data_IF_670826398361
#
_entry.id   IF_670826398361
#
_cell.length_a   1.000
_cell.length_b   1.000
_cell.length_c   1.000
_cell.angle_alpha   90.00
_cell.angle_beta   90.00
_cell.angle_gamma   90.00
#
_symmetry.space_group_name_H-M   'P 1'
#
loop_
_entity.id
_entity.type
_entity.pdbx_description
1 polymer ?
#
# COMPACT_ATOMS: atom_id res chain seq x y z
N UNK A 1 13.12 -20.46 39.82
CA UNK A 1 11.75 -20.14 39.59
C UNK A 1 10.60 -19.73 38.42
N UNK A 2 10.25 -20.59 37.35
CA UNK A 2 10.24 -19.72 36.12
C UNK A 2 8.79 -19.02 36.63
N UNK A 3 8.80 -17.99 36.16
CA UNK A 3 7.39 -16.99 36.50
C UNK A 3 6.05 -17.56 35.06
N UNK A 4 5.27 -18.33 35.35
CA UNK A 4 4.40 -18.47 34.73
C UNK A 4 3.31 -17.41 33.82
N UNK A 5 3.53 -17.39 32.72
CA UNK A 5 3.28 -15.87 32.17
C UNK A 5 1.38 -16.29 31.99
N UNK A 6 0.97 -15.16 33.02
CA UNK A 6 -0.73 -15.71 33.13
C UNK A 6 -1.37 -15.14 31.59
N UNK A 7 -1.71 -16.32 31.02
CA UNK A 7 -2.48 -15.93 30.19
C UNK A 7 -4.11 -14.71 30.28
N UNK A 8 -4.09 -14.09 29.84
CA UNK A 8 -5.81 -13.66 29.77
C UNK A 8 -6.99 -14.50 29.48
N UNK A 9 -7.95 -14.04 30.28
CA UNK A 9 -9.22 -15.01 30.06
C UNK A 9 -10.03 -14.54 28.89
N UNK A 10 -10.40 -15.00 28.13
CA UNK A 10 -10.72 -15.11 26.67
C UNK A 10 -12.21 -15.03 26.70
N UNK A 11 -12.88 -13.73 26.80
CA UNK A 11 -14.49 -13.66 27.07
C UNK A 11 -15.46 -13.50 25.85
N UNK A 12 -14.75 -13.83 24.84
CA UNK A 12 -15.31 -13.87 23.11
C UNK A 12 -14.64 -14.66 22.41
N UNK A 13 -15.42 -15.03 21.05
CA UNK A 13 -14.99 -15.78 20.13
C UNK A 13 -14.69 -14.19 18.76
N UNK A 14 -14.11 -13.30 19.46
CA UNK A 14 -13.80 -12.53 18.44
C UNK A 14 -12.47 -12.31 18.68
N UNK A 15 -11.72 -12.79 17.17
CA UNK A 15 -9.98 -12.92 16.64
C UNK A 15 -9.26 -13.55 17.80
N UNK A 16 -9.28 -13.37 18.70
CA UNK A 16 -8.41 -13.50 20.14
C UNK A 16 -8.08 -14.60 20.04
N UNK A 17 -8.29 -15.87 20.14
CA UNK A 17 -7.73 -17.33 20.17
C UNK A 17 -6.28 -17.57 19.38
N UNK A 18 -6.22 -17.07 18.49
CA UNK A 18 -4.50 -17.10 17.55
C UNK A 18 -3.41 -15.76 18.24
N UNK A 19 -4.07 -15.07 19.01
CA UNK A 19 -3.20 -14.06 19.39
C UNK A 19 -2.98 -14.63 21.13
N UNK A 20 -3.84 -15.34 21.44
CA UNK A 20 -3.64 -15.76 22.84
C UNK A 20 -2.80 -17.37 22.94
N UNK A 21 -2.95 -17.72 21.99
CA UNK A 21 -2.00 -19.19 21.71
C UNK A 21 -0.75 -19.21 21.17
N UNK A 22 -0.62 -17.87 20.27
CA UNK A 22 0.53 -17.90 19.49
C UNK A 22 1.53 -16.97 19.48
N UNK A 23 0.77 -15.88 20.62
CA UNK A 23 1.27 -14.31 20.70
C UNK A 23 1.04 -13.22 19.36
N UNK A 24 0.51 -13.50 18.26
CA UNK A 24 0.23 -13.00 17.01
C UNK A 24 -0.82 -13.92 16.19
N UNK A 25 -1.82 -13.01 15.39
CA UNK A 25 -2.76 -13.40 14.46
C UNK A 25 -1.64 -14.46 13.02
N UNK A 26 -2.25 -15.75 13.63
CA UNK A 26 -1.86 -16.00 12.29
C UNK A 26 -2.48 -16.57 11.47
N UNK A 27 -2.26 -15.22 9.96
CA UNK A 27 -3.16 -15.43 8.78
C UNK A 27 -2.86 -15.71 7.41
N UNK A 28 -2.77 -16.91 7.37
CA UNK A 28 -2.54 -18.35 5.89
C UNK A 28 -2.45 -17.49 4.95
N UNK A 29 -3.51 -16.82 4.76
CA UNK A 29 -3.54 -15.89 3.53
C UNK A 29 -3.13 -14.64 2.71
N UNK A 30 -1.98 -14.57 3.55
CA UNK A 30 -1.06 -13.21 3.02
C UNK A 30 0.35 -13.83 2.52
N UNK A 31 0.19 -13.44 1.57
CA UNK A 31 1.09 -14.18 0.47
C UNK A 31 2.51 -13.39 0.60
N UNK A 32 3.74 -13.87 0.65
CA UNK A 32 5.26 -13.70 1.30
C UNK A 32 5.62 -12.53 0.54
N UNK A 33 5.26 -11.71 -0.36
CA UNK A 33 5.97 -10.17 -1.03
C UNK A 33 5.34 -9.38 0.04
N UNK A 34 3.78 -9.57 0.56
CA UNK A 34 3.12 -8.86 0.93
C UNK A 34 4.13 -8.94 2.37
N UNK A 35 4.38 -9.93 3.12
CA UNK A 35 4.97 -9.90 4.31
C UNK A 35 6.25 -9.28 4.43
N UNK A 36 6.88 -9.26 3.17
CA UNK A 36 8.28 -8.04 2.99
C UNK A 36 7.85 -6.90 2.75
N UNK A 37 6.79 -6.52 2.17
CA UNK A 37 6.70 -5.30 1.70
C UNK A 37 5.80 -4.56 3.24
N UNK A 38 5.06 -5.19 3.94
CA UNK A 38 4.98 -5.16 5.76
C UNK A 38 6.23 -4.71 6.46
N UNK A 39 7.02 -5.40 6.44
CA UNK A 39 8.08 -5.31 7.00
C UNK A 39 8.98 -4.16 6.52
N UNK A 40 9.16 -3.87 5.27
CA UNK A 40 9.95 -2.74 4.92
C UNK A 40 9.27 -1.54 5.41
N UNK A 41 7.99 -1.04 4.94
CA UNK A 41 6.81 -0.22 5.66
C UNK A 41 7.53 -0.06 6.97
N UNK A 42 7.41 -0.99 8.12
CA UNK A 42 7.84 -0.73 9.36
C UNK A 42 9.18 -0.44 9.78
N UNK A 43 10.18 -1.26 8.51
CA UNK A 43 11.86 -0.39 8.94
C UNK A 43 11.72 0.64 8.19
N UNK A 44 10.97 1.32 7.51
CA UNK A 44 11.13 2.32 6.71
C UNK A 44 10.42 3.67 8.04
N UNK A 45 9.45 3.25 8.52
CA UNK A 45 9.09 4.31 9.73
C UNK A 45 10.23 4.37 10.75
N UNK A 46 10.82 3.19 10.79
CA UNK A 46 11.80 2.75 12.24
C UNK A 46 13.25 3.80 11.43
N UNK A 47 13.62 4.35 10.51
CA UNK A 47 14.85 4.45 9.80
C UNK A 47 15.82 5.00 10.65
N UNK A 48 15.50 5.82 11.41
CA UNK A 48 16.39 6.81 12.40
C UNK A 48 16.79 5.91 13.80
N UNK A 49 16.42 4.93 13.81
CA UNK A 49 16.71 3.97 14.95
C UNK A 49 16.27 2.33 14.76
N UNK A 50 16.80 1.77 13.17
CA UNK A 50 15.66 0.58 12.84
C UNK A 50 16.33 -0.63 13.75
N UNK A 51 15.43 -1.50 14.20
CA UNK A 51 15.41 -2.78 14.46
C UNK A 51 15.89 -2.18 16.13
N UNK A 52 15.00 -1.49 16.82
CA UNK A 52 15.60 -1.31 18.03
C UNK A 52 14.21 -0.99 18.50
N UNK A 53 13.51 -1.89 19.99
CA UNK A 53 12.40 -1.91 20.20
C UNK A 53 12.42 -0.11 20.86
N UNK A 54 11.35 -0.04 21.11
CA UNK A 54 10.96 1.42 21.68
C UNK A 54 10.43 0.99 22.95
N UNK A 55 11.09 1.42 24.25
CA UNK A 55 10.71 1.31 25.62
C UNK A 55 11.05 0.20 26.63
N UNK A 56 11.38 0.59 27.90
CA UNK A 56 11.75 -0.37 28.83
C UNK A 56 11.32 -1.60 29.04
N UNK A 57 10.35 -2.14 28.40
CA UNK A 57 9.65 -3.33 28.72
C UNK A 57 8.85 -4.15 27.42
N UNK A 58 9.96 -4.47 26.79
CA UNK A 58 9.66 -5.51 25.39
C UNK A 58 9.22 -4.65 24.45
N UNK A 59 9.76 -3.45 23.89
CA UNK A 59 9.20 -2.22 23.29
C UNK A 59 8.63 -2.51 22.25
N UNK A 60 7.23 -1.94 22.39
CA UNK A 60 6.12 -1.54 20.99
C UNK A 60 7.04 -1.13 19.93
N UNK A 61 6.41 -1.56 18.42
CA UNK A 61 7.11 -0.71 17.23
C UNK A 61 6.01 0.32 16.46
N UNK A 62 6.29 1.17 16.46
CA UNK A 62 5.48 2.19 16.04
C UNK A 62 5.68 2.36 14.57
N UNK A 63 4.28 2.10 13.78
CA UNK A 63 4.12 2.22 12.71
C UNK A 63 2.93 3.00 12.01
N UNK A 64 3.75 4.30 11.10
CA UNK A 64 2.57 4.77 10.24
C UNK A 64 2.68 4.77 9.25
N UNK A 65 1.04 3.98 8.74
CA UNK A 65 1.63 3.50 7.55
C UNK A 65 1.54 4.36 6.20
N UNK A 66 2.00 4.49 5.18
CA UNK A 66 1.52 5.62 4.03
C UNK A 66 0.22 4.91 2.81
N UNK A 67 -0.20 5.96 2.53
CA UNK A 67 -1.56 5.69 1.89
C UNK A 67 -1.11 5.50 0.45
N UNK A 68 -0.14 6.59 -0.04
CA UNK A 68 0.12 6.58 -1.75
C UNK A 68 -0.99 7.22 -2.40
N UNK A 69 -2.11 7.48 -2.26
CA UNK A 69 -3.61 7.87 -2.81
C UNK A 69 -3.15 7.91 -4.54
N UNK A 70 -1.74 8.71 -4.69
CA UNK A 70 -1.43 9.41 -5.97
C UNK A 70 -1.22 8.13 -7.23
N UNK A 71 0.02 7.86 -6.04
CA UNK A 71 0.28 6.46 -6.90
C UNK A 71 -0.47 5.73 -7.60
N UNK A 72 -0.93 4.75 -6.32
CA UNK A 72 -2.48 4.03 -6.60
C UNK A 72 -3.31 4.33 -7.99
N UNK A 73 -3.98 5.80 -7.59
CA UNK A 73 -4.63 6.52 -8.60
C UNK A 73 -3.92 6.08 -9.72
N UNK A 74 -2.82 6.35 -10.11
CA UNK A 74 -2.18 6.33 -11.50
C UNK A 74 -2.21 5.34 -12.10
N UNK A 75 -1.89 4.43 -10.95
CA UNK A 75 -1.13 2.82 -11.18
C UNK A 75 -2.91 1.94 -11.73
N UNK A 76 -3.42 1.92 -11.11
CA UNK A 76 -4.44 1.11 -10.46
C UNK A 76 -6.25 1.58 -10.62
N UNK A 77 -6.17 3.21 -11.02
CA UNK A 77 -7.52 3.46 -10.82
C UNK A 77 -7.73 4.78 -12.24
N UNK A 78 -6.49 4.25 -13.60
CA UNK A 78 -6.30 5.23 -14.63
C UNK A 78 -6.75 4.26 -15.91
N UNK A 79 -8.17 3.72 -16.27
CA UNK A 79 -8.12 2.70 -17.60
C UNK A 79 -7.33 3.51 -18.87
N UNK A 80 -8.07 4.17 -18.76
CA UNK A 80 -7.64 5.41 -20.15
C UNK A 80 -6.50 5.65 -20.95
N UNK A 81 -5.45 5.63 -20.28
CA UNK A 81 -3.95 5.99 -20.32
C UNK A 81 -3.56 5.35 -22.05
N UNK A 82 -3.31 3.91 -22.04
CA UNK A 82 -3.65 3.36 -22.99
C UNK A 82 -4.30 3.60 -24.25
N UNK A 83 -5.70 3.78 -24.14
CA UNK A 83 -6.39 3.99 -25.63
C UNK A 83 -6.55 5.52 -25.54
N UNK A 84 -6.31 6.64 -25.04
CA UNK A 84 -5.11 7.87 -24.79
C UNK A 84 -4.10 7.59 -25.91
N UNK A 85 -3.07 7.35 -25.14
CA UNK A 85 -2.01 7.29 -25.91
C UNK A 85 -2.23 6.57 -27.28
N UNK A 86 -2.95 5.47 -27.77
CA UNK A 86 -3.22 4.93 -29.17
C UNK A 86 -3.98 6.21 -30.14
N UNK A 87 -4.24 7.02 -29.25
CA UNK A 87 -5.13 7.81 -30.12
C UNK A 87 -4.42 8.72 -31.38
N UNK A 88 -5.20 9.06 -32.43
CA UNK A 88 -4.40 10.07 -33.25
C UNK A 88 -4.92 11.36 -33.21
N UNK A 89 -4.41 11.73 -32.29
CA UNK A 89 -4.98 12.97 -31.52
C UNK A 89 -3.12 14.01 -31.22
N UNK A 90 -3.22 15.05 -31.13
CA UNK A 90 -2.25 15.71 -30.73
C UNK A 90 -2.02 15.69 -29.09
N UNK A 91 -0.45 15.87 -28.81
CA UNK A 91 -0.09 15.58 -27.65
C UNK A 91 -1.07 16.57 -26.33
N UNK A 92 -0.90 17.71 -26.66
CA UNK A 92 -2.10 18.85 -25.86
C UNK A 92 -3.58 17.99 -25.57
N UNK A 93 -3.79 17.27 -26.43
CA UNK A 93 -5.37 17.24 -26.54
C UNK A 93 -5.49 15.62 -25.60
N UNK A 94 -4.51 14.61 -26.24
CA UNK A 94 -4.20 13.50 -25.30
C UNK A 94 -3.95 14.02 -23.53
N UNK A 95 -3.51 15.08 -23.24
CA UNK A 95 -3.10 15.62 -21.93
C UNK A 95 -4.56 16.06 -21.64
N UNK A 96 -4.77 16.71 -22.67
CA UNK A 96 -6.40 17.30 -21.66
C UNK A 96 -7.30 16.38 -21.32
N UNK A 97 -7.69 14.77 -22.36
CA UNK A 97 -8.46 14.25 -22.27
C UNK A 97 -8.28 13.17 -21.02
N UNK A 98 -6.73 13.53 -21.16
CA UNK A 98 -6.39 11.92 -19.65
C UNK A 98 -6.77 13.31 -18.42
N UNK A 99 -6.34 14.40 -18.09
CA UNK A 99 -6.86 15.23 -16.81
C UNK A 99 -8.03 14.91 -16.71
N UNK A 100 -9.33 15.06 -17.83
CA UNK A 100 -10.55 15.10 -17.79
C UNK A 100 -10.67 13.91 -16.78
N UNK A 101 -10.34 13.00 -17.32
CA UNK A 101 -10.87 11.27 -17.08
C UNK A 101 -9.77 11.20 -15.92
N UNK A 102 -9.23 11.63 -15.70
CA UNK A 102 -8.48 11.29 -13.54
C UNK A 102 -8.53 12.23 -12.69
N UNK A 103 -9.38 13.45 -13.09
CA UNK A 103 -10.37 14.12 -12.19
C UNK A 103 -11.50 13.47 -12.16
N UNK A 104 -12.34 12.69 -12.88
CA UNK A 104 -13.53 12.00 -12.57
C UNK A 104 -13.26 10.94 -11.64
N UNK A 105 -11.97 9.87 -11.40
CA UNK A 105 -11.45 9.42 -10.77
C UNK A 105 -10.92 9.45 -9.44
N UNK A 106 -10.57 10.82 -9.41
CA UNK A 106 -10.25 11.33 -7.93
C UNK A 106 -10.75 11.05 -6.61
N UNK A 107 -10.20 10.95 -5.64
CA UNK A 107 -10.75 10.40 -4.54
C UNK A 107 -11.36 11.85 -3.35
N UNK A 108 -10.49 13.05 -3.91
CA UNK A 108 -10.43 13.88 -2.94
C UNK A 108 -9.70 13.92 -1.73
N UNK A 109 -8.92 12.79 -1.68
CA UNK A 109 -7.62 12.30 -0.91
C UNK A 109 -6.11 12.87 -1.13
N UNK A 110 -6.51 14.30 -1.90
CA UNK A 110 -5.16 14.67 -2.29
C UNK A 110 -4.34 14.14 -3.38
N UNK A 111 -5.49 13.82 -4.25
CA UNK A 111 -5.41 13.14 -5.62
C UNK A 111 -5.55 13.97 -6.81
N UNK A 112 -6.06 15.24 -6.03
CA UNK A 112 -6.68 16.57 -7.10
C UNK A 112 -5.82 17.05 -8.08
N UNK A 113 -4.50 17.10 -7.90
CA UNK A 113 -3.63 18.28 -9.06
C UNK A 113 -2.74 17.03 -9.41
N UNK A 114 -2.16 17.32 -10.18
CA UNK A 114 -1.62 16.39 -11.24
C UNK A 114 -1.19 16.78 -12.02
N UNK A 115 -1.00 18.19 -12.49
CA UNK A 115 -0.54 18.92 -13.79
C UNK A 115 1.39 18.96 -13.54
N UNK A 116 1.89 18.54 -12.81
CA UNK A 116 2.87 18.40 -12.74
C UNK A 116 3.62 17.23 -13.47
N UNK A 117 2.57 16.35 -13.47
CA UNK A 117 3.15 15.44 -14.73
C UNK A 117 3.23 15.97 -15.79
N UNK A 118 2.30 16.61 -16.76
CA UNK A 118 2.52 17.30 -17.92
C UNK A 118 3.70 17.65 -18.00
N UNK A 119 4.53 18.07 -17.18
CA UNK A 119 5.49 18.90 -17.13
C UNK A 119 6.90 18.16 -16.83
N UNK A 120 6.79 16.96 -16.20
CA UNK A 120 7.54 15.82 -16.14
C UNK A 120 8.00 15.00 -17.12
N UNK A 121 6.93 14.93 -18.05
CA UNK A 121 7.29 14.02 -19.37
C UNK A 121 7.38 15.05 -20.71
N UNK A 122 8.41 14.32 -21.70
CA UNK A 122 8.18 15.14 -23.08
C UNK A 122 7.07 14.96 -23.66
N UNK A 123 6.09 13.75 -23.61
CA UNK A 123 5.36 13.40 -24.47
C UNK A 123 4.18 12.63 -23.30
N UNK A 124 2.88 12.26 -23.53
CA UNK A 124 2.21 11.41 -23.20
C UNK A 124 2.19 10.18 -23.39
N UNK A 125 2.96 10.06 -24.26
CA UNK A 125 3.06 8.40 -24.69
C UNK A 125 4.37 8.09 -23.98
N UNK A 126 5.53 9.14 -23.57
CA UNK A 126 6.28 8.74 -22.83
C UNK A 126 5.98 8.46 -21.31
N UNK A 127 5.34 9.30 -20.81
CA UNK A 127 3.74 9.27 -19.70
C UNK A 127 3.09 7.84 -19.71
N UNK A 128 2.30 7.20 -20.87
CA UNK A 128 1.69 6.42 -20.94
C UNK A 128 3.00 4.72 -20.80
N UNK A 129 4.04 5.35 -21.24
CA UNK A 129 5.13 4.16 -21.24
C UNK A 129 5.46 3.83 -20.02
N UNK A 130 5.63 4.90 -19.19
CA UNK A 130 6.30 4.93 -17.65
C UNK A 130 5.25 4.30 -17.13
N UNK A 131 3.75 4.23 -16.89
CA UNK A 131 2.82 3.81 -16.34
C UNK A 131 2.71 2.05 -16.31
N UNK A 132 2.87 2.05 -17.53
CA UNK A 132 3.10 0.48 -18.32
C UNK A 132 4.08 -0.19 -17.65
N UNK A 133 5.22 0.22 -17.98
CA UNK A 133 6.58 -0.52 -16.98
C UNK A 133 6.46 -0.15 -15.75
N UNK A 134 5.69 1.03 -14.88
CA UNK A 134 5.32 0.74 -13.11
C UNK A 134 3.93 -0.48 -13.27
N UNK A 135 3.12 -0.39 -14.08
CA UNK A 135 2.26 -1.60 -13.88
C UNK A 135 2.64 -2.88 -13.81
N UNK A 136 3.48 -3.06 -14.65
CA UNK A 136 4.21 -4.68 -15.14
C UNK A 136 5.11 -5.15 -13.72
N UNK A 137 5.24 -4.70 -13.10
CA UNK A 137 5.88 -4.45 -11.62
C UNK A 137 5.45 -5.13 -10.96
N UNK A 138 3.89 -4.16 -11.34
CA UNK A 138 2.58 -4.85 -10.33
C UNK A 138 2.53 -6.43 -9.51
N UNK A 139 2.38 -6.62 -8.36
CA UNK A 139 2.11 -8.30 -7.55
C UNK A 139 0.48 -8.66 -8.02
N UNK A 140 0.42 -9.73 -8.49
CA UNK A 140 -0.79 -10.14 -8.68
C UNK A 140 -1.43 -9.20 -9.72
N UNK A 141 -0.93 -8.87 -10.84
CA UNK A 141 -1.25 -8.05 -11.78
C UNK A 141 -2.88 -8.37 -12.89
N UNK A 142 -3.09 -9.81 -12.55
CA UNK A 142 -4.63 -9.97 -13.04
C UNK A 142 -5.26 -10.60 -12.12
N UNK A 143 -5.49 -10.32 -10.98
CA UNK A 143 -6.47 -10.53 -9.83
C UNK A 143 -7.20 -9.02 -10.15
N UNK A 144 -8.44 -9.61 -9.44
CA UNK A 144 -9.87 -8.93 -9.19
C UNK A 144 -9.82 -8.35 -8.10
N UNK A 145 -8.58 -7.87 -7.35
CA UNK A 145 -8.26 -7.29 -6.32
C UNK A 145 -8.99 -5.84 -6.71
N UNK A 146 -9.75 -5.10 -5.46
CA UNK A 146 -9.60 -3.28 -5.56
C UNK A 146 -8.76 -2.82 -6.17
N UNK A 147 -8.53 -1.34 -6.78
CA UNK A 147 -7.54 -0.95 -6.90
C UNK A 147 -6.82 -0.26 -5.92
N UNK A 148 -7.34 0.15 -4.85
CA UNK A 148 -6.76 0.37 -3.75
C UNK A 148 -6.03 -0.57 -2.87
N UNK A 149 -6.02 -2.27 -3.28
CA UNK A 149 -5.56 -3.30 -2.48
C UNK A 149 -4.40 -3.79 -3.48
N UNK A 150 -3.56 -3.11 -4.79
CA UNK A 150 -3.24 -2.91 -5.57
C UNK A 150 -1.52 -3.23 -5.26
N UNK A 151 -0.45 -3.23 -4.96
CA UNK A 151 0.95 -3.25 -4.94
C UNK A 151 1.96 -3.31 -6.04
N UNK A 152 2.73 -2.53 -6.52
CA UNK A 152 4.01 -2.56 -6.64
C UNK A 152 5.26 -2.89 -6.12
N UNK A 153 6.20 -3.29 -7.29
CA UNK A 153 7.41 -3.70 -6.62
C UNK A 153 7.57 -2.70 -5.30
N UNK A 154 8.50 -2.48 -5.25
CA UNK A 154 9.13 -1.37 -3.54
C UNK A 154 10.04 -0.25 -4.36
N UNK A 155 10.62 -0.11 -5.42
CA UNK A 155 11.27 0.62 -5.85
C UNK A 155 12.10 1.76 -5.71
N UNK A 156 11.31 2.49 -4.10
CA UNK A 156 11.59 3.09 -3.27
C UNK A 156 10.75 3.43 -2.28
N UNK A 157 11.07 4.38 -1.04
CA UNK A 157 10.23 4.68 -0.09
C UNK A 157 8.67 5.16 -0.28
N UNK A 158 8.62 6.24 -1.55
CA UNK A 158 7.51 5.96 -2.01
C UNK A 158 6.54 5.18 -2.82
N UNK A 159 7.32 3.66 -2.65
CA UNK A 159 6.09 2.80 -3.13
C UNK A 159 5.97 1.72 -1.98
N UNK A 160 6.36 2.05 -0.70
CA UNK A 160 5.98 0.94 0.54
C UNK A 160 4.70 1.59 1.17
N UNK A 161 3.44 1.06 0.87
CA UNK A 161 2.26 1.39 1.32
C UNK A 161 1.74 0.32 1.92
N UNK A 162 0.39 0.44 2.28
CA UNK A 162 -0.43 -0.87 3.29
C UNK A 162 -1.44 -0.55 2.48
N UNK A 163 -2.36 -1.94 1.99
CA UNK A 163 -3.75 -2.09 1.89
C UNK A 163 -4.74 -0.93 2.29
N UNK A 164 -5.08 -0.29 1.40
CA UNK A 164 -6.21 0.55 1.93
C UNK A 164 -7.78 -0.13 1.59
N UNK A 165 -8.58 0.36 2.32
CA UNK A 165 -10.41 0.64 2.65
C UNK A 165 -10.44 2.09 1.93
N UNK A 166 -11.29 2.04 0.78
CA UNK A 166 -11.72 3.39 0.75
C UNK A 166 -13.53 3.22 0.17
N UNK A 167 -14.22 3.62 1.31
CA UNK A 167 -15.61 3.67 1.40
C UNK A 167 -16.17 4.59 0.29
N UNK A 168 -17.87 4.11 0.00
CA UNK A 168 -18.56 5.18 -0.91
C UNK A 168 -18.37 6.17 -0.62
N UNK A 169 -18.28 7.11 0.71
CA UNK A 169 -17.99 8.68 1.27
C UNK A 169 -16.84 8.70 0.83
N UNK A 170 -15.57 8.12 0.54
CA UNK A 170 -14.26 8.73 -0.19
C UNK A 170 -13.11 8.95 1.52
N UNK A 171 -14.04 7.90 2.63
CA UNK A 171 -13.40 8.05 3.70
C UNK A 171 -12.24 6.36 3.80
N UNK A 172 -10.69 6.99 4.01
CA UNK A 172 -10.00 5.86 4.23
C UNK A 172 -10.19 5.05 4.86
N UNK A 173 -9.29 3.93 5.63
CA UNK A 173 -9.37 3.19 6.30
C UNK A 173 -7.86 2.42 6.07
N UNK A 174 -7.26 1.92 7.00
CA UNK A 174 -6.14 1.37 6.80
C UNK A 174 -6.94 -0.37 6.67
N UNK A 175 -6.64 -0.80 6.03
CA UNK A 175 -7.65 -2.15 5.79
C UNK A 175 -5.88 -3.46 6.63
N UNK A 176 -6.65 -4.70 7.33
CA UNK A 176 -5.81 -5.53 7.60
C UNK A 176 -5.62 -6.92 6.95
N UNK A 177 -6.63 -6.85 5.90
CA UNK A 177 -6.68 -8.04 5.04
C UNK A 177 -5.55 -8.61 3.99
N UNK A 178 -4.72 -8.00 4.20
CA UNK A 178 -3.74 -8.24 3.17
C UNK A 178 -2.27 -7.73 4.01
N UNK A 179 -2.11 -7.17 5.07
CA UNK A 179 -1.22 -6.41 6.04
C UNK A 179 -1.79 -6.87 7.36
N UNK A 180 -1.63 -8.51 7.58
CA UNK A 180 -1.70 -8.95 8.39
C UNK A 180 -1.12 -8.81 9.55
N UNK A 181 0.28 -7.98 9.94
CA UNK A 181 1.36 -7.69 11.14
C UNK A 181 2.11 -9.04 11.17
N UNK A 182 2.46 -10.02 9.97
CA UNK A 182 3.25 -10.90 10.30
C UNK A 182 4.47 -9.97 9.45
N UNK A 183 4.29 -8.94 8.67
CA UNK A 183 5.73 -7.87 8.17
C UNK A 183 6.67 -7.39 9.85
N UNK A 184 5.76 -7.51 10.74
CA UNK A 184 5.39 -6.20 12.17
C UNK A 184 6.11 -7.85 13.05
N UNK A 185 6.00 -8.68 12.70
CA UNK A 185 5.98 -9.72 13.40
C UNK A 185 7.90 -10.03 12.94
N UNK A 186 8.16 -10.34 11.78
CA UNK A 186 9.14 -10.21 11.58
C UNK A 186 10.56 -9.26 11.74
N UNK A 187 9.62 -8.09 11.42
CA UNK A 187 10.76 -6.47 12.29
C UNK A 187 11.01 -7.09 13.85
N UNK A 188 10.23 -7.80 14.34
CA UNK A 188 10.49 -7.74 16.00
C UNK A 188 10.75 -8.70 16.64
N UNK A 189 11.03 -9.70 15.35
CA UNK A 189 12.31 -11.45 15.64
C UNK A 189 13.67 -10.45 14.96
N UNK A 190 13.74 -9.18 14.28
CA UNK A 190 14.76 -9.17 13.88
C UNK A 190 15.68 -7.55 14.61
N UNK A 191 14.69 -7.45 15.38
CA UNK A 191 15.09 -6.06 16.47
C UNK A 191 15.12 -6.60 18.01
#
# INVERSE_FOLDING_TARGET
MSAVIKRPEIKGVDFCVDENIWGHRLYDEQFPHLTVLEFLGVLGSNLESPLRLQGEQGGSVMFKPQRQIRLRGLLFNNPYVESIADSAISDEEKWRQWFEHFAQGATGNGDSDMSYLRRSFASFDDFAKAIELLRSSSFESRSNKRWSSKFVFPFGPDALYEDLEIDSRGKMSNDRRFFARTGELLYLMLA
#
